data_IF_294779596686
#
_entry.id   IF_294779596686
#
_cell.length_a   1.000
_cell.length_b   1.000
_cell.length_c   1.000
_cell.angle_alpha   90.00
_cell.angle_beta   90.00
_cell.angle_gamma   90.00
#
_symmetry.space_group_name_H-M   'P 1'
#
loop_
_entity.id
_entity.type
_entity.pdbx_description
1 polymer ?
#
# COMPACT_ATOMS: atom_id res chain seq x y z
N UNK A 1 -9.27 3.35 -14.84
CA UNK A 1 -8.67 2.32 -13.71
C UNK A 1 -7.54 2.00 -14.52
N UNK A 2 -6.35 2.31 -14.64
CA UNK A 2 -4.65 2.46 -15.23
C UNK A 2 -4.05 1.57 -14.44
N UNK A 3 -3.37 0.35 -15.18
CA UNK A 3 -2.40 -0.41 -14.35
C UNK A 3 -1.29 0.23 -14.53
N UNK A 4 0.09 -0.07 -13.28
CA UNK A 4 1.32 0.51 -13.35
C UNK A 4 2.06 0.02 -14.85
N UNK A 5 2.70 1.03 -16.01
CA UNK A 5 3.37 0.35 -16.53
C UNK A 5 3.95 -0.59 -16.55
N UNK A 6 4.54 -1.72 -17.06
CA UNK A 6 5.26 -2.94 -16.69
C UNK A 6 7.07 -2.71 -17.56
N UNK A 7 6.49 -2.09 -19.06
CA UNK A 7 7.87 -2.35 -19.59
C UNK A 7 9.03 -0.76 -19.57
N UNK A 8 8.28 0.48 -19.51
CA UNK A 8 8.57 1.68 -19.77
C UNK A 8 9.47 2.07 -18.15
N UNK A 9 10.42 2.25 -17.60
CA UNK A 9 10.86 1.87 -16.31
C UNK A 9 10.28 3.74 -16.14
N UNK A 10 10.25 4.58 -16.85
CA UNK A 10 10.25 6.22 -16.37
C UNK A 10 8.56 6.06 -16.14
N UNK A 11 8.16 5.30 -16.93
CA UNK A 11 6.69 5.78 -16.63
C UNK A 11 5.90 4.96 -15.60
N UNK A 12 6.61 3.83 -15.35
CA UNK A 12 6.42 2.74 -14.25
C UNK A 12 6.51 3.87 -12.91
N UNK A 13 7.71 4.01 -12.57
CA UNK A 13 8.24 5.03 -11.56
C UNK A 13 6.88 6.38 -11.48
N UNK A 14 7.24 7.12 -12.60
CA UNK A 14 5.93 8.40 -12.47
C UNK A 14 4.68 7.67 -11.84
N UNK A 15 4.13 6.52 -12.70
CA UNK A 15 2.96 5.98 -12.17
C UNK A 15 2.72 5.28 -10.54
N UNK A 16 4.02 4.59 -9.67
CA UNK A 16 4.09 4.12 -8.84
C UNK A 16 4.11 5.89 -7.72
N UNK A 17 4.51 6.87 -8.20
CA UNK A 17 4.93 7.86 -7.37
C UNK A 17 4.03 8.53 -7.44
N UNK A 18 2.61 8.40 -8.55
CA UNK A 18 1.78 9.18 -8.42
C UNK A 18 0.24 8.22 -7.59
N UNK A 19 0.43 7.09 -7.22
CA UNK A 19 -0.07 6.52 -6.20
C UNK A 19 -1.14 7.21 -5.35
N UNK A 20 0.08 7.50 -4.04
CA UNK A 20 -0.87 8.34 -3.35
C UNK A 20 -1.66 9.45 -3.59
N UNK A 21 -1.30 10.39 -4.45
CA UNK A 21 -2.26 11.46 -4.87
C UNK A 21 -3.91 10.60 -5.45
N UNK A 22 -3.72 9.64 -6.26
CA UNK A 22 -5.04 8.96 -7.09
C UNK A 22 -5.64 8.80 -5.88
N UNK A 23 -4.93 8.09 -5.07
CA UNK A 23 -5.83 7.56 -3.93
C UNK A 23 -6.72 8.00 -2.96
N UNK A 24 -5.56 9.29 -2.69
CA UNK A 24 -6.62 10.43 -2.13
C UNK A 24 -8.12 10.98 -2.98
N UNK A 25 -8.21 10.82 -3.74
CA UNK A 25 -8.75 11.72 -5.01
C UNK A 25 -10.02 10.56 -5.10
N UNK A 26 -9.81 9.22 -4.72
CA UNK A 26 -10.47 8.44 -5.42
C UNK A 26 -12.12 8.58 -4.66
N UNK A 27 -13.31 7.99 -4.69
CA UNK A 27 -14.36 7.97 -3.92
C UNK A 27 -14.56 6.32 -3.17
N UNK A 28 -13.89 5.70 -3.66
CA UNK A 28 -14.19 4.11 -3.26
C UNK A 28 -12.62 3.31 -3.57
N UNK A 29 -12.55 2.67 -2.01
CA UNK A 29 -11.64 1.81 -2.17
C UNK A 29 -11.54 0.73 -1.78
N UNK A 30 -11.37 -0.62 -2.97
CA UNK A 30 -11.40 -1.97 -2.56
C UNK A 30 -9.76 -2.51 -2.81
N UNK A 31 -9.92 -3.36 -1.42
CA UNK A 31 -8.64 -4.30 -1.30
C UNK A 31 -8.71 -5.58 -1.37
N UNK A 32 -8.38 -5.79 -2.20
CA UNK A 32 -8.71 -7.69 -2.82
C UNK A 32 -7.16 -8.26 -2.39
N UNK A 33 -7.54 -9.19 -1.27
CA UNK A 33 -6.47 -9.97 -0.25
C UNK A 33 -6.80 -11.32 -0.11
N UNK A 34 -7.45 -11.63 -1.33
CA UNK A 34 -7.13 -13.35 -0.75
C UNK A 34 -6.43 -14.23 -0.76
N UNK A 35 -6.50 -15.31 0.27
CA UNK A 35 -5.78 -16.39 0.97
C UNK A 35 -5.27 -17.40 -0.16
N UNK A 36 -4.02 -17.16 -0.70
CA UNK A 36 -3.30 -16.97 -2.30
C UNK A 36 -1.16 -17.14 -1.99
N UNK A 37 -0.80 -18.48 -2.24
CA UNK A 37 0.76 -18.22 -2.25
C UNK A 37 1.35 -17.23 -3.59
N UNK A 38 2.47 -16.78 -3.10
CA UNK A 38 2.70 -15.72 -4.17
C UNK A 38 4.05 -17.06 -4.98
N UNK A 39 3.55 -16.83 -6.41
CA UNK A 39 3.88 -17.60 -7.36
C UNK A 39 5.57 -17.52 -7.68
N UNK A 40 6.08 -16.42 -7.09
CA UNK A 40 7.68 -16.07 -7.58
C UNK A 40 8.43 -16.29 -5.47
N UNK A 41 7.30 -15.88 -4.97
CA UNK A 41 8.70 -15.94 -3.16
C UNK A 41 7.73 -16.98 -2.68
N UNK A 42 6.45 -17.32 -2.62
CA UNK A 42 6.17 -18.68 -2.18
C UNK A 42 5.30 -18.28 -0.69
N UNK A 43 5.49 -16.74 -0.62
CA UNK A 43 4.79 -16.40 0.86
C UNK A 43 3.52 -16.00 0.75
N UNK A 44 2.98 -16.62 1.64
CA UNK A 44 1.48 -16.50 1.88
C UNK A 44 1.06 -15.34 1.53
N UNK A 45 0.11 -14.61 0.81
CA UNK A 45 -0.70 -13.81 0.81
C UNK A 45 -2.37 -13.53 1.31
N UNK A 46 -2.38 -12.30 2.28
CA UNK A 46 -3.80 -12.69 2.61
C UNK A 46 -3.95 -11.06 3.13
N UNK A 47 -5.18 -10.62 3.72
CA UNK A 47 -5.34 -9.29 4.52
C UNK A 47 -4.19 -9.20 5.34
N UNK A 48 -3.32 -10.33 6.30
CA UNK A 48 -3.08 -9.86 7.53
C UNK A 48 -1.22 -9.50 6.51
N UNK A 49 -0.55 -9.90 5.54
CA UNK A 49 0.14 -9.51 4.91
C UNK A 49 0.37 -8.52 4.21
N UNK A 50 -1.06 -7.90 3.76
CA UNK A 50 -1.62 -7.05 3.30
C UNK A 50 -0.81 -5.91 3.92
N UNK A 51 -1.97 -6.17 5.41
CA UNK A 51 -1.92 -4.76 6.28
C UNK A 51 -0.59 -4.63 6.53
N UNK A 52 0.80 -5.41 6.72
CA UNK A 52 1.91 -4.84 6.81
C UNK A 52 2.97 -4.62 5.56
N UNK A 53 2.52 -4.48 3.88
CA UNK A 53 2.93 -3.95 3.19
C UNK A 53 3.07 -2.26 3.15
N UNK A 54 4.03 -2.05 2.96
CA UNK A 54 4.47 -0.64 3.32
C UNK A 54 3.64 0.36 2.31
N UNK A 55 4.02 -0.26 0.79
CA UNK A 55 2.97 0.80 -0.38
C UNK A 55 1.35 0.73 0.11
N UNK A 56 1.20 -0.12 0.35
CA UNK A 56 -0.40 -1.00 0.75
C UNK A 56 -0.69 0.17 2.06
N UNK A 57 -0.21 0.57 3.21
CA UNK A 57 -0.49 1.08 4.09
C UNK A 57 -0.23 2.92 3.57
N UNK A 58 0.62 3.08 2.65
CA UNK A 58 0.20 4.09 2.23
C UNK A 58 -0.72 4.92 1.21
N UNK A 59 -1.55 3.46 0.54
CA UNK A 59 -2.46 3.54 -0.34
C UNK A 59 -3.67 3.94 0.75
N UNK A 60 -3.73 3.19 1.61
CA UNK A 60 -4.74 3.08 2.95
C UNK A 60 -5.23 4.59 3.48
N UNK A 61 -3.53 4.90 4.11
CA UNK A 61 -3.36 6.57 4.43
C UNK A 61 -4.12 7.52 3.69
N UNK A 62 -3.77 7.55 2.61
CA UNK A 62 -3.57 8.37 1.40
C UNK A 62 -5.71 8.69 1.06
N UNK A 63 -6.12 7.40 0.85
CA UNK A 63 -7.24 7.27 1.11
C UNK A 63 -8.19 7.59 2.39
N UNK A 64 -7.57 7.65 3.38
CA UNK A 64 -8.24 7.78 4.89
C UNK A 64 -8.26 9.40 4.77
N UNK A 65 -6.77 10.16 4.36
CA UNK A 65 -6.78 11.56 4.72
C UNK A 65 -7.06 12.46 3.26
N UNK A 66 -8.04 11.47 2.49
CA UNK A 66 -8.43 12.15 1.40
C UNK A 66 -10.00 12.31 1.37
N UNK A 67 -10.48 10.94 1.65
CA UNK A 67 -11.64 11.10 1.82
C UNK A 67 -12.09 10.26 3.80
N UNK A 68 -11.47 10.49 4.21
CA UNK A 68 -12.01 10.20 6.08
C UNK A 68 -12.03 8.43 5.89
N UNK A 69 -11.57 7.80 4.94
CA UNK A 69 -11.76 6.36 4.99
C UNK A 69 -12.61 5.74 4.86
N UNK A 70 -14.12 6.61 4.68
CA UNK A 70 -15.40 5.72 5.34
C UNK A 70 -16.16 4.86 3.93
N UNK A 71 -15.55 5.06 2.54
CA UNK A 71 -15.31 4.25 1.64
C UNK A 71 -14.68 3.31 0.96
N UNK A 72 -14.02 2.91 2.16
CA UNK A 72 -12.95 1.69 2.10
C UNK A 72 -13.59 0.23 2.02
N UNK A 73 -13.35 -0.94 1.12
CA UNK A 73 -13.79 -2.13 1.20
C UNK A 73 -12.92 -3.18 1.12
N UNK A 74 -13.18 -4.56 1.28
CA UNK A 74 -12.16 -5.70 1.18
C UNK A 74 -12.89 -6.65 1.18
N UNK A 75 -12.04 -7.55 0.43
CA UNK A 75 -12.26 -9.02 0.12
C UNK A 75 -11.84 -10.15 0.04
N UNK A 76 -11.71 -11.35 0.87
CA UNK A 76 -10.51 -12.51 0.18
C UNK A 76 -11.01 -13.01 -0.67
N UNK A 77 -11.20 -12.84 -1.46
CA UNK A 77 -12.01 -13.46 -2.49
C UNK A 77 -13.55 -14.03 -2.62
N UNK A 78 -14.56 -14.21 -1.70
CA UNK A 78 -15.77 -13.75 -1.66
C UNK A 78 -16.58 -12.45 -1.76
N UNK A 79 -17.47 -12.45 -1.00
CA UNK A 79 -18.23 -11.35 -0.53
C UNK A 79 -17.18 -9.69 0.00
N UNK A 80 -17.78 -8.80 -1.29
CA UNK A 80 -17.16 -7.25 -0.89
C UNK A 80 -17.79 -6.91 1.06
N UNK A 81 -17.32 -6.32 1.64
CA UNK A 81 -17.10 -6.16 3.08
C UNK A 81 -16.58 -4.66 3.44
N UNK A 82 -17.32 -3.88 4.01
CA UNK A 82 -16.75 -2.97 4.57
C UNK A 82 -15.52 -2.94 5.28
N UNK A 83 -14.36 -2.30 5.26
CA UNK A 83 -13.21 -2.23 5.43
C UNK A 83 -13.09 -1.30 7.30
N UNK A 84 -13.79 -2.62 7.99
CA UNK A 84 -13.50 -2.13 9.66
C UNK A 84 -13.16 -2.90 10.31
N UNK A 85 -13.48 -2.46 11.95
CA UNK A 85 -13.14 -3.55 13.04
C UNK A 85 -13.94 -5.29 13.00
N UNK A 86 -14.88 -4.73 12.80
CA UNK A 86 -16.17 -5.75 12.53
C UNK A 86 -15.98 -6.99 11.53
N UNK A 87 -15.47 -6.14 10.28
CA UNK A 87 -15.91 -6.91 9.11
C UNK A 87 -13.99 -7.87 8.95
N UNK A 88 -13.13 -7.17 9.44
CA UNK A 88 -11.22 -7.80 9.59
C UNK A 88 -11.14 -8.91 10.37
N UNK A 89 -10.46 -9.87 9.95
CA UNK A 89 -9.90 -11.50 10.09
C UNK A 89 -9.46 -10.94 11.74
N UNK A 90 -10.18 -12.06 12.85
CA UNK A 90 -9.96 -11.77 14.29
C UNK A 90 -8.62 -11.26 14.48
N UNK A 91 -7.77 -11.88 14.08
CA UNK A 91 -6.19 -11.62 14.02
C UNK A 91 -5.86 -9.98 13.91
N UNK A 92 -6.59 -9.82 12.50
CA UNK A 92 -5.78 -8.56 11.84
C UNK A 92 -6.39 -7.36 13.11
N UNK A 93 -7.80 -7.17 13.46
CA UNK A 93 -8.44 -6.77 14.15
C UNK A 93 -8.07 -6.62 15.52
N UNK A 94 -6.67 -7.80 16.76
CA UNK A 94 -6.86 -7.52 17.75
C UNK A 94 -4.96 -6.84 17.64
N UNK A 95 -4.84 -6.21 16.15
CA UNK A 95 -3.49 -5.22 16.08
C UNK A 95 -4.31 -4.21 15.90
N UNK A 96 -3.91 -2.94 16.38
CA UNK A 96 -4.35 -1.81 16.42
C UNK A 96 -4.88 -1.20 14.51
N UNK A 97 -5.60 -1.91 13.71
CA UNK A 97 -6.05 -1.77 12.04
C UNK A 97 -6.07 -0.24 11.78
N UNK A 98 -6.63 0.25 12.82
CA UNK A 98 -6.93 1.70 12.51
C UNK A 98 -6.12 2.75 12.56
N UNK A 99 -4.55 2.30 13.15
CA UNK A 99 -4.00 3.18 13.34
C UNK A 99 -2.51 2.63 12.41
N UNK A 100 -2.66 1.02 11.70
CA UNK A 100 -1.81 0.79 10.33
C UNK A 100 -1.32 1.16 9.65
N UNK A 101 -2.56 2.24 9.27
CA UNK A 101 -2.44 3.17 7.41
C UNK A 101 -1.16 4.69 8.23
N UNK A 102 -1.41 4.91 9.23
CA UNK A 102 -0.40 5.81 10.59
C UNK A 102 1.22 5.09 10.45
N UNK A 103 1.46 3.75 10.27
CA UNK A 103 2.76 3.42 10.15
C UNK A 103 3.42 2.89 9.35
N UNK A 104 3.08 3.84 8.17
CA UNK A 104 3.79 3.85 6.86
C UNK A 104 5.35 3.76 6.99
N UNK A 105 5.61 4.51 7.82
CA UNK A 105 7.41 4.57 7.71
C UNK A 105 7.58 3.63 9.03
N UNK A 106 6.84 3.25 9.70
CA UNK A 106 7.67 2.27 11.04
C UNK A 106 8.54 1.21 10.46
N UNK A 107 9.20 0.37 11.12
CA UNK A 107 9.90 -0.86 11.22
C UNK A 107 9.13 -1.71 10.67
N UNK A 108 7.74 -1.93 11.04
CA UNK A 108 6.71 -2.86 11.07
C UNK A 108 6.15 -3.08 9.53
N UNK A 109 6.55 -1.80 8.96
CA UNK A 109 6.24 -1.60 7.55
C UNK A 109 7.21 -2.26 6.65
N UNK A 110 6.34 -3.18 5.75
CA UNK A 110 7.32 -3.74 5.14
C UNK A 110 7.38 -3.50 3.65
N UNK A 111 9.09 -2.66 3.17
CA UNK A 111 9.14 -3.03 1.77
C UNK A 111 9.26 -4.18 0.94
N UNK A 112 9.04 -4.50 0.14
CA UNK A 112 9.91 -5.79 -1.09
C UNK A 112 11.11 -5.11 -1.14
N UNK A 113 11.19 -3.95 -1.73
CA UNK A 113 13.24 -3.48 -1.78
C UNK A 113 13.91 -3.35 -0.92
N UNK A 114 13.75 -3.69 0.57
CA UNK A 114 14.44 -3.93 2.06
C UNK A 114 14.68 -5.27 1.95
N UNK A 115 13.85 -6.51 1.57
CA UNK A 115 13.77 -7.77 1.84
C UNK A 115 14.79 -8.12 0.52
N UNK A 116 14.66 -7.61 -0.22
CA UNK A 116 15.76 -7.90 -1.52
C UNK A 116 17.01 -7.38 -1.11
N UNK A 117 17.50 -7.01 0.01
CA UNK A 117 18.92 -5.91 0.17
C UNK A 117 19.04 -5.31 -0.80
N UNK A 118 18.13 -4.20 -1.30
CA UNK A 118 18.24 -3.08 -2.41
C UNK A 118 19.07 -3.77 -3.36
N UNK A 119 18.13 -5.02 -4.12
CA UNK A 119 19.14 -5.33 -5.63
C UNK A 119 19.78 -4.33 -6.15
N UNK A 120 20.78 -4.38 -7.02
CA UNK A 120 21.02 -3.08 -8.11
C UNK A 120 20.22 -3.44 -9.40
N UNK A 121 19.99 -2.30 -10.10
CA UNK A 121 19.32 -2.09 -11.32
C UNK A 121 19.80 -3.12 -12.34
N UNK A 122 19.87 -2.78 -13.61
CA UNK A 122 20.45 -3.59 -14.63
C UNK A 122 21.59 -2.73 -15.36
N UNK A 123 21.75 -1.42 -14.67
CA UNK A 123 23.59 -0.92 -15.82
C UNK A 123 24.29 -1.10 -13.88
N UNK A 124 24.09 -1.97 -13.02
CA UNK A 124 24.35 -1.94 -12.02
C UNK A 124 24.49 -0.47 -10.75
N UNK A 125 23.62 0.41 -10.78
CA UNK A 125 23.59 1.54 -10.27
C UNK A 125 22.78 0.87 -8.83
N UNK A 126 22.81 1.23 -7.71
CA UNK A 126 21.66 1.22 -6.44
C UNK A 126 20.77 1.44 -6.67
N UNK A 127 19.25 0.79 -6.40
CA UNK A 127 18.30 1.08 -6.34
C UNK A 127 17.83 1.99 -5.46
N UNK A 128 17.04 3.21 -5.49
CA UNK A 128 16.62 3.57 -4.24
C UNK A 128 15.54 3.14 -3.34
N UNK A 129 15.66 3.25 -1.85
CA UNK A 129 14.70 2.39 -1.31
C UNK A 129 13.36 2.85 -1.45
N UNK A 130 12.58 1.97 -1.81
CA UNK A 130 10.90 2.63 -2.00
C UNK A 130 10.58 3.28 -0.58
N UNK A 131 11.17 2.92 0.74
CA UNK A 131 10.55 3.88 1.93
C UNK A 131 10.80 5.07 2.33
N UNK A 132 11.90 5.00 1.62
CA UNK A 132 12.83 6.52 1.26
C UNK A 132 11.64 7.40 0.34
N UNK A 133 11.70 6.95 -0.71
CA UNK A 133 11.02 7.57 -1.91
C UNK A 133 9.57 7.86 -1.76
N UNK A 134 9.52 6.86 -0.88
CA UNK A 134 7.75 7.70 -0.89
C UNK A 134 7.65 8.47 0.12
N UNK A 135 8.64 9.08 0.86
CA UNK A 135 8.42 10.10 2.00
C UNK A 135 8.02 11.24 0.77
N UNK A 136 8.45 11.77 -0.12
CA UNK A 136 8.19 12.94 -0.82
C UNK A 136 6.09 12.82 -1.26
N UNK A 137 5.92 11.73 -1.78
CA UNK A 137 4.41 11.82 -2.00
C UNK A 137 3.90 11.65 -1.08
N UNK A 138 4.23 11.20 0.08
CA UNK A 138 3.18 11.19 1.26
C UNK A 138 3.64 12.77 1.73
N UNK A 139 4.54 13.26 1.96
CA UNK A 139 4.37 14.52 2.73
C UNK A 139 3.89 15.96 2.34
N UNK A 140 3.97 15.75 0.58
CA UNK A 140 3.15 15.98 -0.16
C UNK A 140 1.80 16.51 0.00
N UNK A 141 0.99 15.22 0.25
CA UNK A 141 -0.43 14.89 0.59
C UNK A 141 -0.56 15.47 1.80
N UNK A 142 0.17 15.43 3.11
CA UNK A 142 0.10 15.98 4.08
C UNK A 142 -0.31 17.49 4.17
N UNK A 143 0.60 18.12 3.20
CA UNK A 143 0.62 19.44 3.27
C UNK A 143 -0.29 19.91 2.32
N UNK A 144 -1.40 19.21 1.55
CA UNK A 144 -2.76 19.74 1.07
C UNK A 144 -3.55 19.36 2.09
N UNK A 145 -3.71 18.83 3.34
CA UNK A 145 -4.50 18.74 4.09
C UNK A 145 -4.45 19.76 5.15
N UNK A 146 -3.37 20.16 5.43
CA UNK A 146 -3.27 21.99 6.13
C UNK A 146 -3.34 23.36 5.50
N UNK A 147 -3.99 22.88 4.16
CA UNK A 147 -4.88 24.22 3.80
C UNK A 147 -6.27 24.22 4.09
#
# INVERSE_FOLDING_TARGET
YFSIPQVNTTNKEHAIMSLPVYVSIINVFVIIAPEVVHADTLDRCNMQTYMRRGWCRAEQLSCKLGHGGLDMYWSDGGELRPFNEHSLPRHVGEQNWASMPFEVFSSTSEFTCCSRMHERDADGNAKPCDRHALMLPMLGLYANMLK
#
